data_IF_819647277709
#
_entry.id   IF_819647277709
#
_cell.length_a   1.000
_cell.length_b   1.000
_cell.length_c   1.000
_cell.angle_alpha   90.00
_cell.angle_beta   90.00
_cell.angle_gamma   90.00
#
_symmetry.space_group_name_H-M   'P 1'
#
loop_
_entity.id
_entity.type
_entity.pdbx_description
1 polymer ?
#
# COMPACT_ATOMS: atom_id res chain seq x y z
N UNK A 1 52.81 8.70 -43.25
CA UNK A 1 54.19 7.70 -43.36
C UNK A 1 53.20 6.09 -43.20
N UNK A 2 52.15 5.95 -44.03
CA UNK A 2 52.43 5.04 -45.53
C UNK A 2 52.31 3.61 -44.47
N UNK A 3 52.15 2.54 -45.02
CA UNK A 3 50.77 2.07 -45.93
C UNK A 3 50.51 1.02 -46.05
N UNK A 4 49.20 0.38 -45.89
CA UNK A 4 48.63 -0.40 -46.97
C UNK A 4 49.45 -1.45 -47.62
N UNK A 5 48.69 -2.65 -48.24
CA UNK A 5 48.80 -3.45 -49.18
C UNK A 5 48.72 -5.66 -48.55
N UNK A 6 47.89 -5.71 -48.76
CA UNK A 6 47.45 -6.51 -50.56
C UNK A 6 48.08 -7.01 -50.30
N UNK A 7 48.48 -8.59 -51.08
CA UNK A 7 47.15 -9.46 -52.18
C UNK A 7 47.73 -10.91 -52.00
N UNK A 8 47.09 -11.50 -52.84
CA UNK A 8 47.53 -13.23 -52.77
C UNK A 8 48.22 -13.79 -53.59
N UNK A 9 48.25 -15.15 -54.44
CA UNK A 9 47.33 -15.34 -54.75
C UNK A 9 47.37 -16.86 -54.86
N UNK A 10 46.46 -18.31 -55.30
CA UNK A 10 46.47 -18.98 -56.48
C UNK A 10 47.10 -20.51 -55.85
N UNK A 11 46.58 -21.77 -56.41
CA UNK A 11 45.66 -22.49 -57.18
C UNK A 11 47.06 -23.61 -57.39
N UNK A 12 47.06 -25.03 -57.91
CA UNK A 12 46.30 -25.81 -58.83
C UNK A 12 46.01 -27.02 -57.89
N UNK A 13 45.34 -28.12 -58.93
CA UNK A 13 45.65 -29.36 -59.44
C UNK A 13 45.09 -30.91 -58.39
N UNK A 14 44.43 -31.44 -58.64
CA UNK A 14 44.18 -32.43 -59.56
C UNK A 14 45.26 -33.74 -59.03
N UNK A 15 44.55 -34.94 -58.66
CA UNK A 15 43.89 -35.78 -59.45
C UNK A 15 44.06 -37.32 -59.18
N UNK A 16 43.46 -38.53 -58.45
CA UNK A 16 42.89 -39.49 -59.37
C UNK A 16 42.61 -40.89 -59.02
N UNK A 17 41.48 -41.00 -59.21
CA UNK A 17 41.21 -42.85 -59.65
C UNK A 17 40.40 -43.69 -58.83
N UNK A 18 39.38 -43.80 -59.58
CA UNK A 18 39.15 -44.96 -59.78
C UNK A 18 37.74 -46.12 -58.68
N UNK A 19 36.62 -46.11 -59.55
CA UNK A 19 34.89 -46.60 -59.41
C UNK A 19 35.42 -48.42 -59.25
N UNK A 20 34.79 -49.07 -59.02
CA UNK A 20 33.45 -49.27 -59.26
C UNK A 20 32.51 -50.24 -58.20
N UNK A 21 31.12 -49.58 -58.28
CA UNK A 21 30.15 -50.82 -57.45
C UNK A 21 29.54 -51.84 -56.97
N UNK A 22 28.82 -51.81 -55.96
CA UNK A 22 28.27 -52.64 -55.26
C UNK A 22 26.48 -52.24 -54.57
N UNK A 23 25.80 -52.27 -54.97
CA UNK A 23 23.90 -51.82 -54.99
C UNK A 23 23.71 -53.11 -54.11
N UNK A 24 23.10 -52.52 -52.41
CA UNK A 24 21.33 -53.54 -51.93
C UNK A 24 21.05 -52.79 -51.20
N UNK A 25 19.59 -52.44 -51.69
CA UNK A 25 18.91 -52.39 -50.80
C UNK A 25 18.36 -52.04 -49.52
N UNK A 26 18.03 -51.29 -49.28
CA UNK A 26 16.55 -51.20 -47.99
C UNK A 26 16.24 -51.65 -47.01
N UNK A 27 16.49 -50.82 -45.94
CA UNK A 27 15.80 -51.00 -44.77
C UNK A 27 15.28 -49.74 -43.89
N UNK A 28 13.57 -49.16 -44.45
CA UNK A 28 12.94 -48.07 -43.90
C UNK A 28 13.26 -48.75 -42.37
N UNK A 29 13.99 -47.79 -41.84
CA UNK A 29 13.47 -48.23 -40.16
C UNK A 29 12.02 -47.10 -39.83
N UNK A 30 11.10 -47.62 -39.80
CA UNK A 30 9.61 -47.22 -39.31
C UNK A 30 9.84 -47.05 -37.79
N UNK A 31 10.12 -45.70 -37.23
CA UNK A 31 9.58 -45.41 -35.65
C UNK A 31 8.54 -45.66 -35.33
N UNK A 32 8.33 -46.62 -34.79
CA UNK A 32 6.91 -46.76 -34.76
C UNK A 32 6.64 -45.38 -33.09
N UNK A 33 6.00 -44.68 -33.23
CA UNK A 33 5.55 -43.89 -32.56
C UNK A 33 4.91 -44.64 -31.29
N UNK A 34 4.91 -44.38 -30.48
CA UNK A 34 4.59 -44.70 -29.07
C UNK A 34 3.35 -43.83 -28.82
N UNK A 35 2.26 -44.58 -29.54
CA UNK A 35 0.92 -43.82 -29.02
C UNK A 35 1.34 -44.10 -27.24
N UNK A 36 0.23 -42.82 -26.74
CA UNK A 36 0.51 -43.42 -25.29
C UNK A 36 0.21 -43.82 -24.43
N UNK A 37 0.85 -44.22 -23.28
CA UNK A 37 0.14 -44.24 -21.96
C UNK A 37 -0.45 -43.26 -21.43
N UNK A 38 -1.72 -43.11 -20.81
CA UNK A 38 -1.81 -41.87 -20.12
C UNK A 38 -1.25 -41.99 -18.92
N UNK A 39 -0.14 -40.41 -18.84
CA UNK A 39 0.52 -40.53 -17.68
C UNK A 39 -0.80 -40.25 -16.70
N UNK A 40 -0.38 -41.24 -15.82
CA UNK A 40 -1.18 -41.33 -14.34
C UNK A 40 -1.44 -39.86 -13.93
N UNK A 41 -2.91 -39.21 -13.72
CA UNK A 41 -2.77 -37.60 -13.67
C UNK A 41 -2.55 -37.79 -12.30
N UNK A 42 -1.43 -35.93 -12.53
CA UNK A 42 -1.10 -35.57 -11.40
C UNK A 42 -1.89 -35.30 -10.35
N UNK A 43 -1.72 -35.76 -9.01
CA UNK A 43 -2.44 -35.10 -8.19
C UNK A 43 -2.81 -33.92 -8.06
N UNK A 44 -3.60 -33.70 -8.44
CA UNK A 44 -4.22 -32.00 -8.54
C UNK A 44 -4.98 -31.45 -7.00
N UNK A 45 -3.93 -30.39 -6.87
CA UNK A 45 -4.33 -29.81 -5.40
C UNK A 45 -4.75 -28.64 -5.53
N UNK A 46 -6.00 -28.37 -5.27
CA UNK A 46 -6.99 -26.85 -5.15
C UNK A 46 -5.85 -25.70 -4.14
N UNK A 47 -5.47 -24.61 -4.61
CA UNK A 47 -4.73 -23.99 -4.04
C UNK A 47 -5.39 -22.65 -4.27
N UNK A 48 -5.29 -21.55 -3.41
CA UNK A 48 -5.59 -20.65 -2.64
C UNK A 48 -4.43 -19.56 -2.36
N UNK A 49 -4.13 -18.26 -2.98
CA UNK A 49 -3.12 -17.13 -2.53
C UNK A 49 -3.15 -16.12 -3.19
N UNK A 50 -2.44 -14.61 -2.49
CA UNK A 50 -2.25 -14.32 -3.51
C UNK A 50 -0.82 -14.09 -4.29
N UNK A 51 -1.04 -13.34 -5.91
CA UNK A 51 0.33 -13.25 -6.26
C UNK A 51 1.24 -12.85 -6.22
N UNK A 52 2.35 -13.30 -5.99
CA UNK A 52 3.60 -12.24 -6.13
C UNK A 52 4.79 -12.76 -7.65
N UNK A 53 4.77 -11.36 -8.25
CA UNK A 53 5.81 -11.46 -8.86
C UNK A 53 7.14 -10.93 -8.84
N UNK A 54 8.09 -11.99 -8.88
CA UNK A 54 9.45 -11.70 -9.10
C UNK A 54 9.66 -10.97 -10.10
N UNK A 55 11.25 -10.02 -9.21
CA UNK A 55 11.66 -9.13 -10.70
C UNK A 55 12.45 -10.24 -11.86
N UNK A 56 13.15 -11.19 -11.31
CA UNK A 56 13.57 -12.66 -12.27
C UNK A 56 12.11 -13.32 -13.08
N UNK A 57 11.25 -12.44 -13.17
CA UNK A 57 10.08 -13.04 -13.63
C UNK A 57 9.33 -13.94 -13.47
N UNK A 58 10.01 -14.93 -12.86
CA UNK A 58 8.64 -15.90 -11.17
C UNK A 58 7.66 -15.37 -10.74
N UNK A 59 6.59 -16.03 -10.38
CA UNK A 59 5.53 -15.71 -9.69
C UNK A 59 5.13 -16.82 -8.82
N UNK A 60 4.72 -16.39 -7.65
CA UNK A 60 4.20 -17.42 -6.34
C UNK A 60 3.43 -16.84 -6.21
N UNK A 61 2.43 -17.90 -5.33
CA UNK A 61 1.33 -17.91 -4.26
C UNK A 61 1.90 -17.80 -2.82
N UNK A 62 1.68 -16.64 -2.37
CA UNK A 62 1.78 -16.59 -1.02
C UNK A 62 0.57 -16.41 0.23
N UNK A 63 0.45 -16.50 1.06
CA UNK A 63 -0.77 -16.66 1.98
C UNK A 63 -0.71 -15.59 3.00
N UNK A 64 -2.03 -15.05 3.36
CA UNK A 64 -1.92 -13.49 4.50
C UNK A 64 -1.72 -14.04 5.68
N UNK A 65 -1.74 -15.74 5.93
CA UNK A 65 -1.84 -15.83 7.39
C UNK A 65 -0.33 -15.84 7.91
N UNK A 66 0.65 -16.06 6.66
CA UNK A 66 2.10 -15.44 7.00
C UNK A 66 2.98 -14.26 6.91
N UNK A 67 2.04 -13.52 7.36
CA UNK A 67 1.96 -11.74 6.65
C UNK A 67 2.81 -11.80 5.14
N UNK A 68 1.84 -12.57 4.32
CA UNK A 68 3.03 -12.02 3.01
C UNK A 68 4.41 -12.93 2.83
N UNK A 69 4.61 -13.35 4.04
CA UNK A 69 6.55 -14.07 3.08
C UNK A 69 5.91 -15.10 2.40
N UNK A 70 7.46 -15.32 1.84
CA UNK A 70 7.65 -16.10 0.97
C UNK A 70 7.88 -17.57 1.94
N UNK A 71 7.66 -18.67 1.17
CA UNK A 71 7.87 -20.04 1.62
C UNK A 71 8.64 -20.44 0.73
N UNK A 72 9.56 -21.37 0.91
CA UNK A 72 9.97 -22.42 -0.36
C UNK A 72 8.62 -23.49 -0.68
N UNK A 73 7.53 -24.05 0.07
CA UNK A 73 6.24 -24.28 -0.47
C UNK A 73 5.91 -24.05 -1.47
N UNK A 74 5.70 -22.35 -1.70
CA UNK A 74 4.76 -21.94 -1.96
C UNK A 74 4.16 -22.47 -3.47
N UNK A 75 3.45 -22.68 -4.16
CA UNK A 75 2.92 -23.00 -5.51
C UNK A 75 3.59 -21.75 -6.56
N UNK A 76 4.02 -22.33 -7.61
CA UNK A 76 4.54 -21.35 -8.45
C UNK A 76 3.23 -20.86 -9.64
N UNK A 77 3.33 -19.89 -10.25
CA UNK A 77 2.19 -19.48 -11.16
C UNK A 77 2.65 -19.96 -12.31
N UNK A 78 2.42 -20.54 -13.55
CA UNK A 78 2.62 -20.43 -14.93
C UNK A 78 2.72 -18.91 -15.59
N UNK A 79 3.53 -18.79 -15.49
CA UNK A 79 4.01 -17.41 -17.11
C UNK A 79 2.66 -17.31 -17.84
N UNK A 80 2.49 -18.43 -18.47
CA UNK A 80 1.57 -18.14 -19.85
C UNK A 80 0.00 -18.02 -18.77
N UNK A 81 -0.10 -17.98 -17.81
CA UNK A 81 -1.15 -17.17 -17.03
C UNK A 81 -1.26 -15.66 -16.58
N UNK A 82 -0.38 -15.49 -16.03
CA UNK A 82 0.89 -14.02 -15.99
C UNK A 82 0.67 -12.98 -17.34
N UNK A 83 0.75 -13.60 -18.38
CA UNK A 83 0.94 -12.98 -19.73
C UNK A 83 -0.43 -13.03 -19.95
N UNK A 84 -1.56 -14.26 -20.87
CA UNK A 84 -2.56 -13.76 -20.96
C UNK A 84 -3.60 -13.52 -19.85
N UNK A 85 -3.27 -12.76 -18.64
CA UNK A 85 -4.56 -12.08 -18.23
C UNK A 85 -3.82 -11.29 -17.67
N UNK A 86 -2.82 -10.21 -17.75
CA UNK A 86 -1.69 -9.30 -17.62
C UNK A 86 -1.91 -9.36 -15.86
N UNK A 87 -1.99 -10.43 -15.29
CA UNK A 87 -1.59 -9.99 -13.94
C UNK A 87 -0.81 -9.87 -13.22
N UNK A 88 -1.22 -8.78 -12.02
CA UNK A 88 -0.03 -8.06 -11.17
C UNK A 88 -0.03 -8.43 -9.82
N UNK A 89 0.85 -8.51 -9.11
CA UNK A 89 1.21 -8.76 -7.52
C UNK A 89 -0.10 -8.17 -6.75
N UNK A 90 -0.26 -8.82 -5.89
CA UNK A 90 -1.89 -8.53 -5.21
C UNK A 90 -2.79 -9.08 -5.19
N UNK A 91 -3.10 -9.75 -6.43
CA UNK A 91 -4.52 -10.44 -6.52
C UNK A 91 -4.31 -11.90 -6.24
N UNK A 92 -6.09 -11.87 -5.45
CA UNK A 92 -6.16 -13.65 -4.87
C UNK A 92 -6.37 -14.43 -6.20
N UNK A 93 -5.46 -15.59 -6.00
CA UNK A 93 -5.60 -16.36 -6.94
C UNK A 93 -6.24 -17.83 -6.82
N UNK A 94 -7.09 -18.56 -6.79
CA UNK A 94 -7.68 -19.76 -6.77
C UNK A 94 -7.93 -20.41 -7.88
N UNK A 95 -7.57 -21.94 -7.55
CA UNK A 95 -7.91 -22.72 -8.82
C UNK A 95 -7.27 -23.67 -8.48
N UNK A 96 -6.38 -24.87 -9.05
CA UNK A 96 -5.68 -26.41 -9.26
C UNK A 96 -4.25 -26.36 -9.58
N UNK A 97 -3.19 -26.36 -9.01
CA UNK A 97 -1.92 -27.00 -8.71
C UNK A 97 -1.57 -28.49 -8.93
N UNK A 98 -0.55 -28.41 -10.46
CA UNK A 98 -0.17 -29.82 -10.40
C UNK A 98 1.82 -29.90 -10.02
N UNK A 99 2.24 -30.99 -9.47
CA UNK A 99 3.37 -31.49 -9.23
C UNK A 99 4.15 -31.17 -10.23
N UNK A 100 5.00 -30.43 -10.20
CA UNK A 100 5.92 -30.46 -12.15
C UNK A 100 6.68 -31.04 -12.18
N UNK A 101 6.39 -32.51 -11.81
CA UNK A 101 7.56 -33.71 -11.54
C UNK A 101 7.87 -34.35 -9.76
N UNK A 102 8.50 -35.52 -10.02
CA UNK A 102 9.13 -35.41 -8.53
C UNK A 102 10.25 -34.63 -7.68
N UNK A 103 9.89 -34.24 -6.96
CA UNK A 103 10.18 -33.32 -6.14
C UNK A 103 10.03 -31.55 -6.46
N UNK A 104 9.30 -31.30 -7.01
CA UNK A 104 9.00 -30.13 -7.94
C UNK A 104 7.80 -29.33 -7.42
N UNK A 105 7.82 -27.85 -6.86
CA UNK A 105 7.07 -27.42 -6.35
C UNK A 105 5.65 -27.29 -6.95
N UNK A 106 4.57 -27.47 -6.32
CA UNK A 106 3.26 -27.02 -6.63
C UNK A 106 3.13 -26.22 -8.25
N UNK A 107 2.84 -26.00 -9.29
CA UNK A 107 2.50 -25.17 -9.95
C UNK A 107 0.45 -25.35 -10.65
N UNK A 108 0.56 -23.90 -10.39
CA UNK A 108 -0.62 -23.31 -10.54
C UNK A 108 -0.58 -22.98 -12.09
N UNK A 109 -1.96 -23.93 -12.99
CA UNK A 109 -2.15 -23.67 -14.47
C UNK A 109 -3.63 -23.70 -14.25
N UNK A 110 -4.36 -22.78 -15.45
CA UNK A 110 -5.76 -22.52 -15.13
C UNK A 110 -6.20 -23.43 -15.61
N UNK A 111 -7.65 -24.03 -15.05
CA UNK A 111 -8.73 -22.44 -14.67
C UNK A 111 -7.95 -21.82 -13.40
N UNK A 112 -8.76 -20.52 -13.18
CA UNK A 112 -7.96 -19.66 -12.14
C UNK A 112 -9.67 -18.89 -12.04
N UNK A 113 -9.28 -18.58 -10.87
CA UNK A 113 -10.70 -17.62 -10.42
C UNK A 113 -9.50 -16.75 -9.87
N UNK A 114 -10.34 -15.23 -9.98
CA UNK A 114 -9.36 -14.18 -9.32
C UNK A 114 -10.25 -13.32 -8.79
N UNK A 115 -9.89 -12.75 -7.65
CA UNK A 115 -10.69 -12.24 -6.45
C UNK A 115 -12.26 -12.21 -6.73
N UNK A 116 -12.34 -13.56 -6.87
CA UNK A 116 -13.32 -14.38 -6.77
C UNK A 116 -14.58 -14.59 -7.87
N UNK A 117 -13.84 -14.06 -9.07
CA UNK A 117 -14.02 -13.70 -10.25
C UNK A 117 -13.45 -15.20 -11.21
N UNK A 118 -14.30 -15.83 -12.48
CA UNK A 118 -13.81 -15.66 -13.67
C UNK A 118 -12.68 -15.06 -14.21
N UNK A 119 -11.58 -16.06 -14.74
CA UNK A 119 -10.24 -14.84 -15.30
C UNK A 119 -10.61 -13.78 -16.25
N UNK A 120 -11.56 -14.26 -17.00
CA UNK A 120 -11.80 -13.39 -18.28
C UNK A 120 -13.22 -12.40 -17.80
N UNK A 121 -13.74 -12.23 -16.85
CA UNK A 121 -14.62 -11.53 -16.40
C UNK A 121 -14.02 -10.38 -15.21
N UNK A 122 -12.96 -10.99 -14.72
CA UNK A 122 -12.25 -10.09 -14.06
C UNK A 122 -11.56 -9.14 -15.23
N UNK A 123 -10.84 -9.62 -15.82
CA UNK A 123 -10.21 -8.78 -16.97
C UNK A 123 -11.16 -7.57 -17.84
N UNK A 124 -12.62 -8.08 -17.88
CA UNK A 124 -13.73 -7.09 -18.76
C UNK A 124 -13.59 -5.54 -17.50
N UNK A 125 -13.64 -6.25 -16.19
CA UNK A 125 -14.18 -5.27 -14.84
C UNK A 125 -12.91 -4.67 -14.50
N UNK A 126 -11.63 -5.19 -14.67
CA UNK A 126 -10.50 -4.37 -13.58
C UNK A 126 -10.09 -3.74 -14.57
N UNK A 127 -9.98 -1.99 -14.59
CA UNK A 127 -8.90 -1.50 -15.03
C UNK A 127 -7.23 -1.15 -14.54
N UNK A 128 -6.57 -1.29 -15.04
CA UNK A 128 -4.82 -1.10 -13.93
C UNK A 128 -4.64 0.32 -13.59
N UNK A 129 -4.17 0.32 -12.41
CA UNK A 129 -4.17 1.07 -11.36
C UNK A 129 -3.67 2.48 -12.11
N UNK A 130 -2.61 2.35 -13.07
CA UNK A 130 -1.66 3.32 -13.22
C UNK A 130 -2.73 3.90 -14.57
N UNK A 131 -4.10 3.56 -15.33
CA UNK A 131 -4.45 4.16 -16.33
C UNK A 131 -5.97 4.89 -15.59
N UNK A 132 -6.06 4.49 -13.83
CA UNK A 132 -6.86 5.04 -13.27
C UNK A 132 -6.83 7.11 -13.93
N UNK A 133 -8.07 7.84 -13.46
CA UNK A 133 -7.85 9.28 -13.43
C UNK A 133 -7.75 9.62 -12.13
N UNK A 134 -7.00 10.44 -11.60
CA UNK A 134 -7.04 10.55 -9.99
C UNK A 134 -8.03 11.90 -10.09
N UNK A 135 -8.63 11.83 -9.16
CA UNK A 135 -9.40 13.54 -8.81
C UNK A 135 -9.19 13.96 -7.59
N UNK A 136 -9.84 15.23 -6.77
CA UNK A 136 -9.30 15.03 -5.31
C UNK A 136 -10.48 14.54 -4.94
N UNK A 137 -10.74 14.33 -3.64
CA UNK A 137 -11.28 13.56 -2.59
C UNK A 137 -12.37 14.71 -2.62
N UNK A 138 -13.82 13.96 -2.78
CA UNK A 138 -15.20 14.32 -3.00
C UNK A 138 -16.21 13.88 -1.95
N UNK A 139 -15.92 12.91 -1.16
CA UNK A 139 -16.55 12.36 -0.22
C UNK A 139 -15.80 11.67 1.04
N UNK A 140 -16.40 12.35 1.77
CA UNK A 140 -15.51 12.72 3.48
C UNK A 140 -16.22 11.08 3.99
N UNK A 141 -14.74 10.48 4.89
CA UNK A 141 -15.01 9.63 6.01
C UNK A 141 -15.54 10.51 7.10
N UNK A 142 -17.22 9.95 7.70
CA UNK A 142 -17.62 10.90 8.71
C UNK A 142 -16.57 9.80 9.56
N UNK A 143 -16.28 10.83 10.74
CA UNK A 143 -15.11 10.31 12.29
C UNK A 143 -16.28 9.78 13.29
N UNK A 144 -16.85 10.98 13.17
CA UNK A 144 -17.91 11.09 14.68
C UNK A 144 -18.89 9.23 14.76
N UNK A 145 -18.44 8.68 15.92
CA UNK A 145 -19.23 7.40 16.50
C UNK A 145 -19.99 8.15 17.79
N UNK A 146 -19.72 7.51 18.58
CA UNK A 146 -20.44 8.23 19.84
C UNK A 146 -19.82 9.47 20.70
N UNK A 147 -21.06 9.75 21.20
CA UNK A 147 -20.91 11.69 21.35
C UNK A 147 -19.48 11.48 22.42
N UNK A 148 -19.33 10.49 23.54
CA UNK A 148 -18.15 10.73 24.43
C UNK A 148 -17.02 9.95 24.04
N UNK A 149 -16.62 9.64 22.60
CA UNK A 149 -15.31 9.66 21.57
C UNK A 149 -15.01 10.94 21.39
N UNK A 150 -14.35 11.63 21.79
CA UNK A 150 -14.29 13.21 21.21
C UNK A 150 -13.13 13.45 20.31
N UNK A 151 -12.16 12.58 19.82
CA UNK A 151 -10.69 12.61 18.90
C UNK A 151 -11.45 12.50 17.76
N UNK A 152 -12.40 11.43 17.17
CA UNK A 152 -12.29 11.54 15.72
C UNK A 152 -13.88 12.78 15.35
N UNK A 153 -14.28 13.17 16.25
CA UNK A 153 -15.61 14.30 16.66
C UNK A 153 -14.29 16.01 16.53
N UNK A 154 -13.12 15.68 16.98
CA UNK A 154 -12.50 16.93 16.47
C UNK A 154 -11.61 16.84 15.20
N UNK A 155 -11.19 15.89 14.85
CA UNK A 155 -10.48 15.37 13.26
C UNK A 155 -11.63 16.01 12.26
N UNK A 156 -13.12 15.26 12.58
CA UNK A 156 -14.11 15.73 11.34
C UNK A 156 -14.33 17.29 11.75
N UNK A 157 -13.94 18.26 12.32
CA UNK A 157 -14.02 19.80 12.25
C UNK A 157 -12.82 20.41 11.87
N UNK A 158 -11.59 19.82 12.06
CA UNK A 158 -10.49 20.54 12.38
C UNK A 158 -9.42 20.01 10.85
N UNK A 159 -9.51 18.80 10.65
CA UNK A 159 -8.75 18.58 9.76
C UNK A 159 -9.51 16.82 9.13
N UNK A 160 -10.73 17.17 8.31
CA UNK A 160 -11.70 16.43 7.37
C UNK A 160 -10.54 15.22 6.75
N UNK A 161 -11.26 13.71 7.19
CA UNK A 161 -10.46 13.14 6.12
C UNK A 161 -11.36 12.55 4.67
N UNK A 162 -11.32 12.82 3.82
CA UNK A 162 -11.30 12.30 2.53
C UNK A 162 -11.17 10.55 1.82
N UNK A 163 -12.04 10.50 0.93
CA UNK A 163 -11.94 8.86 0.54
C UNK A 163 -10.73 9.57 -0.92
N UNK A 164 -9.85 8.80 -0.76
CA UNK A 164 -8.70 9.04 -1.48
C UNK A 164 -7.51 9.87 -0.79
N UNK A 165 -7.52 10.08 0.07
CA UNK A 165 -6.57 11.31 1.21
C UNK A 165 -5.55 10.69 1.60
N UNK A 166 -4.28 11.56 1.34
CA UNK A 166 -2.76 11.07 1.63
C UNK A 166 -2.63 11.78 2.84
N UNK A 167 -3.30 11.21 4.28
CA UNK A 167 -2.97 11.56 5.94
C UNK A 167 -1.90 11.53 5.89
N UNK A 168 -1.39 12.53 6.94
CA UNK A 168 -0.42 12.86 7.66
C UNK A 168 0.01 13.28 9.13
N UNK A 169 -0.25 12.09 10.21
CA UNK A 169 -0.54 12.28 11.54
C UNK A 169 1.16 12.39 12.06
N UNK A 170 0.99 13.75 12.15
CA UNK A 170 2.41 14.41 12.46
C UNK A 170 2.71 14.00 14.13
N UNK A 171 3.50 13.08 14.61
CA UNK A 171 3.40 13.05 16.11
C UNK A 171 4.98 12.63 16.52
N UNK A 172 5.31 13.54 17.65
CA UNK A 172 6.19 13.57 18.65
C UNK A 172 6.13 11.92 19.29
N UNK A 173 7.28 11.25 19.64
CA UNK A 173 6.98 9.86 20.67
C UNK A 173 6.41 10.18 21.86
N UNK A 174 5.15 9.10 22.51
CA UNK A 174 4.40 9.23 23.62
C UNK A 174 3.34 10.60 23.14
N UNK A 175 2.86 11.25 22.17
CA UNK A 175 1.88 11.97 22.01
C UNK A 175 0.21 11.63 21.56
N UNK A 176 0.26 10.04 21.93
CA UNK A 176 -1.22 9.16 21.77
C UNK A 176 -1.18 8.92 19.92
N UNK A 177 -0.25 8.68 19.27
CA UNK A 177 -0.46 8.32 17.46
C UNK A 177 -1.56 7.18 17.54
N UNK A 178 -1.04 6.17 18.70
CA UNK A 178 -1.74 5.05 18.40
C UNK A 178 -3.12 5.05 19.12
N UNK A 179 -3.66 5.22 19.39
CA UNK A 179 -4.70 5.96 20.44
C UNK A 179 -5.15 6.35 19.37
N UNK A 180 -4.96 7.40 18.80
CA UNK A 180 -6.02 8.12 17.46
C UNK A 180 -5.92 7.27 16.22
N UNK A 181 -4.91 6.82 15.69
CA UNK A 181 -5.17 5.80 14.45
C UNK A 181 -6.02 4.42 14.79
N UNK A 182 -6.07 4.35 15.94
CA UNK A 182 -7.32 3.08 16.18
C UNK A 182 -8.60 3.21 16.55
N UNK A 183 -8.65 4.87 16.84
CA UNK A 183 -9.94 5.79 17.10
C UNK A 183 -10.40 5.77 15.87
N UNK A 184 -9.30 6.40 14.83
CA UNK A 184 -9.53 6.19 13.35
C UNK A 184 -10.19 5.30 12.76
N UNK A 185 -9.70 4.25 12.74
CA UNK A 185 -10.01 3.25 12.00
C UNK A 185 -11.21 2.27 12.56
N UNK A 186 -11.41 2.71 13.66
CA UNK A 186 -12.74 1.95 14.40
C UNK A 186 -14.15 3.21 13.92
N UNK A 187 -13.87 4.17 14.16
CA UNK A 187 -14.78 5.46 13.07
C UNK A 187 -15.26 4.76 11.88
N UNK A 188 -14.01 4.81 11.18
CA UNK A 188 -14.27 4.38 9.74
C UNK A 188 -14.92 3.33 9.43
N UNK A 189 -14.60 1.95 10.54
CA UNK A 189 -15.11 0.66 10.11
C UNK A 189 -16.75 0.81 10.94
N UNK A 190 -16.97 1.61 11.74
CA UNK A 190 -18.20 1.94 11.92
C UNK A 190 -19.30 2.88 10.86
N UNK A 191 -18.90 3.70 10.20
CA UNK A 191 -19.06 4.21 9.28
C UNK A 191 -19.55 4.29 7.73
N UNK A 192 -18.49 3.61 7.71
CA UNK A 192 -18.42 3.11 6.67
C UNK A 192 -17.88 1.52 6.08
N UNK A 193 -18.71 0.87 6.63
CA UNK A 193 -18.73 -0.74 6.59
C UNK A 193 -18.53 -0.93 5.48
N UNK A 194 -18.65 -0.15 4.15
CA UNK A 194 -18.09 -0.84 2.78
C UNK A 194 -16.58 -0.39 2.29
N UNK A 195 -16.05 -0.09 3.21
CA UNK A 195 -14.96 0.18 3.15
C UNK A 195 -13.84 -0.81 3.59
N UNK A 196 -12.66 -0.84 2.81
CA UNK A 196 -11.77 -2.33 3.42
C UNK A 196 -10.87 -1.44 4.06
N UNK A 197 -10.43 -1.68 5.14
CA UNK A 197 -9.48 -1.42 5.84
C UNK A 197 -8.76 -2.58 6.24
N UNK A 198 -7.06 -1.94 6.01
CA UNK A 198 -5.67 -2.71 6.27
C UNK A 198 -5.10 -1.47 7.16
N UNK A 199 -4.81 -2.14 8.39
CA UNK A 199 -3.70 -1.87 9.41
C UNK A 199 -2.15 -2.49 8.87
N UNK A 200 -1.07 -1.74 8.30
CA UNK A 200 0.16 -1.86 8.54
C UNK A 200 1.07 -1.30 9.32
N UNK A 201 1.80 -2.37 10.06
CA UNK A 201 2.67 -1.94 10.92
C UNK A 201 4.42 -2.95 10.50
N UNK A 202 5.10 -1.70 10.83
CA UNK A 202 6.44 -1.48 9.80
C UNK A 202 7.37 -1.58 11.30
N UNK A 203 8.00 -2.29 11.78
CA UNK A 203 9.34 -2.28 12.85
C UNK A 203 8.80 -1.67 13.95
N UNK A 204 7.46 -1.97 14.46
CA UNK A 204 6.53 -1.76 15.42
C UNK A 204 6.94 -2.68 16.95
N UNK A 205 6.82 -2.25 17.81
CA UNK A 205 7.04 -3.86 19.12
C UNK A 205 5.91 -4.74 18.86
N UNK A 206 6.49 -5.91 19.30
CA UNK A 206 5.38 -7.04 18.95
C UNK A 206 3.92 -6.58 20.24
N UNK A 207 4.04 -6.29 21.31
CA UNK A 207 2.99 -6.30 22.43
C UNK A 207 1.91 -5.05 21.26
N UNK A 208 2.64 -4.07 20.46
CA UNK A 208 1.74 -2.92 19.96
C UNK A 208 0.95 -3.47 18.39
N UNK A 209 2.09 -4.95 18.60
CA UNK A 209 1.18 -5.21 16.61
C UNK A 209 -0.03 -6.41 17.44
N UNK A 210 -0.25 -6.82 19.05
CA UNK A 210 -0.91 -7.50 19.36
C UNK A 210 -2.49 -6.75 20.38
N UNK A 211 -1.92 -5.48 20.30
CA UNK A 211 -2.97 -4.50 20.79
C UNK A 211 -3.89 -4.27 19.70
N UNK A 212 -3.23 -3.81 18.43
CA UNK A 212 -3.66 -3.80 17.15
C UNK A 212 -4.72 -4.76 16.45
N UNK A 213 -3.97 -6.05 16.62
CA UNK A 213 -4.87 -7.09 16.06
C UNK A 213 -6.58 -7.27 17.21
N UNK A 214 -6.30 -7.01 18.22
CA UNK A 214 -7.48 -7.11 19.54
C UNK A 214 -8.34 -5.73 19.29
N UNK A 215 -7.82 -4.60 19.40
CA UNK A 215 -8.59 -3.56 18.94
C UNK A 215 -9.20 -2.91 17.22
N UNK A 216 -8.79 -3.84 16.25
CA UNK A 216 -9.72 -3.84 14.69
C UNK A 216 -10.76 -4.80 14.99
N UNK A 217 -11.90 -4.75 15.11
CA UNK A 217 -12.80 -4.78 14.98
C UNK A 217 -13.30 -5.64 13.63
N UNK A 218 -12.95 -4.86 12.47
CA UNK A 218 -13.34 -5.09 11.34
C UNK A 218 -12.02 -4.31 10.06
N UNK A 219 -11.19 -5.21 9.52
CA UNK A 219 -10.33 -5.37 8.75
C UNK A 219 -9.10 -6.06 8.81
N UNK A 220 -8.02 -5.78 8.43
CA UNK A 220 -6.60 -6.78 8.41
C UNK A 220 -5.53 -6.68 8.75
N UNK A 221 -5.33 -6.77 9.80
CA UNK A 221 -3.85 -6.08 10.52
C UNK A 221 -2.39 -7.45 10.25
N UNK A 222 -1.67 -6.36 8.81
CA UNK A 222 -0.54 -6.76 8.22
C UNK A 222 0.91 -6.13 9.15
N UNK A 223 1.55 -6.48 9.92
CA UNK A 223 2.49 -6.75 10.46
C UNK A 223 4.10 -7.10 10.35
N UNK A 224 5.28 -6.85 10.02
CA UNK A 224 6.71 -6.72 10.50
C UNK A 224 7.14 -6.45 11.77
N UNK A 225 7.49 -6.87 12.57
CA UNK A 225 7.57 -6.62 13.65
C UNK A 225 9.30 -6.04 13.93
N UNK A 226 9.52 -5.14 14.81
CA UNK A 226 11.23 -4.70 15.47
C UNK A 226 11.78 -5.83 15.07
N UNK A 227 11.47 -6.86 15.43
CA UNK A 227 12.28 -8.69 15.63
C UNK A 227 12.90 -8.89 13.96
N UNK A 228 11.96 -8.59 13.16
CA UNK A 228 12.20 -8.51 11.44
C UNK A 228 13.46 -8.38 10.84
N UNK A 229 13.73 -8.67 10.11
CA UNK A 229 14.67 -8.23 8.73
C UNK A 229 14.32 -6.67 8.48
N UNK A 230 14.75 -5.75 7.47
CA UNK A 230 14.82 -4.51 6.88
C UNK A 230 13.86 -5.44 5.34
N UNK A 231 14.28 -6.23 4.95
CA UNK A 231 13.74 -6.56 4.27
C UNK A 231 12.16 -7.48 4.11
N UNK A 232 12.18 -8.02 5.17
CA UNK A 232 10.73 -8.52 5.87
C UNK A 232 10.13 -7.26 5.65
N UNK A 233 10.19 -6.03 6.26
CA UNK A 233 9.62 -4.77 6.36
C UNK A 233 9.35 -4.09 5.08
N UNK A 234 10.00 -3.70 4.05
CA UNK A 234 9.60 -3.84 2.74
C UNK A 234 8.82 -4.60 2.12
N UNK A 235 9.12 -5.95 2.06
CA UNK A 235 8.73 -6.84 1.44
C UNK A 235 6.73 -7.08 2.31
N UNK A 236 6.25 -6.97 3.12
CA UNK A 236 5.20 -6.64 4.14
C UNK A 236 4.27 -5.81 3.19
N UNK A 237 5.44 -4.21 3.41
CA UNK A 237 5.05 -3.18 2.88
C UNK A 237 4.02 -3.23 1.06
N UNK A 238 4.98 -3.33 0.71
CA UNK A 238 5.02 -3.06 -0.54
C UNK A 238 3.68 -4.30 -1.42
N UNK A 239 4.08 -5.20 -0.81
CA UNK A 239 2.29 -6.62 -0.84
C UNK A 239 1.24 -6.07 -0.44
N UNK A 240 1.07 -5.10 0.73
CA UNK A 240 0.01 -4.80 0.86
C UNK A 240 -0.52 -3.83 0.14
N UNK A 241 0.58 -2.69 -0.38
CA UNK A 241 0.30 -1.93 -1.23
C UNK A 241 -0.37 -2.25 -2.52
N UNK A 242 0.04 -3.46 -2.92
CA UNK A 242 -0.30 -4.19 -4.50
C UNK A 242 -1.78 -4.72 -4.43
N UNK A 243 -1.60 -5.39 -3.28
CA UNK A 243 -3.51 -6.09 -2.37
C UNK A 243 -4.35 -4.65 -2.67
N UNK A 244 -4.01 -3.81 -2.02
CA UNK A 244 -4.72 -2.56 -2.31
C UNK A 244 -5.00 -2.02 -3.30
N UNK A 245 -3.69 -2.02 -4.17
CA UNK A 245 -4.50 -1.53 -5.35
C UNK A 245 -5.08 -2.25 -6.36
N UNK A 246 -5.10 -3.37 -6.11
CA UNK A 246 -6.04 -4.30 -6.91
C UNK A 246 -7.23 -4.30 -6.71
N UNK A 247 -7.57 -4.18 -5.80
CA UNK A 247 -9.07 -3.85 -4.83
C UNK A 247 -9.58 -2.62 -5.21
N UNK A 248 -8.50 -1.44 -5.64
CA UNK A 248 -9.73 -0.09 -6.00
C UNK A 248 -9.70 -0.35 -7.51
N UNK A 249 -8.55 -1.18 -8.24
CA UNK A 249 -9.16 -1.54 -9.61
C UNK A 249 -10.57 -1.90 -10.55
N UNK A 250 -11.01 -3.03 -8.91
CA UNK A 250 -12.67 -3.42 -8.79
C UNK A 250 -13.47 -2.10 -8.00
N UNK A 251 -12.83 -1.07 -7.74
CA UNK A 251 -13.96 -0.38 -7.50
C UNK A 251 -14.24 -0.06 -6.35
N UNK A 252 -13.12 -0.56 -5.35
CA UNK A 252 -13.35 -0.54 -3.57
C UNK A 252 -12.83 0.52 -3.10
N UNK A 253 -13.40 1.40 -1.99
CA UNK A 253 -12.58 1.94 -1.50
C UNK A 253 -11.91 1.37 -0.17
N UNK A 254 -10.42 1.89 -0.28
CA UNK A 254 -9.62 0.83 0.80
C UNK A 254 -9.15 2.32 1.34
N UNK A 255 -8.50 1.83 2.55
CA UNK A 255 -8.04 2.64 3.53
C UNK A 255 -6.88 1.77 4.35
N UNK A 256 -5.71 2.20 4.19
CA UNK A 256 -4.53 1.83 4.59
C UNK A 256 -3.91 3.34 6.44
N UNK A 257 -4.40 2.19 7.36
CA UNK A 257 -3.54 2.73 8.51
C UNK A 257 -2.39 2.11 9.13
N UNK A 258 -1.27 3.36 8.36
CA UNK A 258 0.02 2.58 8.68
C UNK A 258 0.60 3.57 10.09
N UNK A 259 1.81 2.61 10.98
CA UNK A 259 2.68 3.31 11.79
C UNK A 259 3.81 2.23 11.64
N UNK A 260 4.75 2.98 11.46
CA UNK A 260 4.85 4.50 10.43
C UNK A 260 5.53 4.29 9.47
N UNK A 261 5.31 5.61 9.12
CA UNK A 261 6.29 6.16 7.62
C UNK A 261 7.60 6.31 7.70
N UNK A 262 8.02 6.64 9.09
CA UNK A 262 9.22 7.36 9.49
C UNK A 262 9.88 6.09 9.79
N UNK A 263 9.58 4.72 9.93
CA UNK A 263 10.07 3.39 10.37
C UNK A 263 10.51 2.46 8.78
N UNK A 264 9.40 2.63 8.11
CA UNK A 264 9.32 2.14 6.46
C UNK A 264 10.48 2.92 5.87
N UNK A 265 10.79 4.19 5.81
CA UNK A 265 11.80 4.70 5.13
C UNK A 265 13.09 4.54 5.60
N UNK A 266 13.35 4.33 6.95
CA UNK A 266 14.42 3.67 7.84
C UNK A 266 14.42 2.35 7.19
N UNK A 267 13.57 1.47 7.32
CA UNK A 267 14.20 -0.01 6.45
C UNK A 267 14.40 0.15 5.01
N UNK A 268 14.12 0.92 4.44
CA UNK A 268 14.53 1.46 2.76
C UNK A 268 15.94 1.71 2.88
N UNK A 269 15.96 2.86 3.94
CA UNK A 269 17.46 3.06 4.05
C UNK A 269 18.33 2.61 4.36
N UNK A 270 18.13 1.58 5.13
CA UNK A 270 19.02 0.26 5.53
C UNK A 270 19.51 -0.39 4.70
N UNK A 271 17.97 -1.13 3.92
CA UNK A 271 18.36 -2.12 2.90
C UNK A 271 19.34 -1.46 1.53
N UNK A 272 19.50 -0.07 1.23
CA UNK A 272 20.20 0.13 0.39
C UNK A 272 21.70 0.41 0.34
N UNK A 273 22.44 -0.93 0.06
CA UNK A 273 23.95 -0.41 0.15
C UNK A 273 24.77 0.83 -0.42
N UNK A 274 24.86 2.04 -0.13
CA UNK A 274 26.10 2.88 -0.74
C UNK A 274 25.83 3.07 -1.87
N UNK A 275 24.91 3.67 -2.48
CA UNK A 275 24.33 4.03 -4.08
C UNK A 275 25.26 5.65 -4.44
N UNK A 276 25.24 6.66 -3.39
CA UNK A 276 26.05 8.06 -3.82
C UNK A 276 25.48 8.94 -2.82
N UNK A 277 25.21 9.98 -3.40
CA UNK A 277 25.01 11.51 -2.60
C UNK A 277 24.42 11.35 -1.24
N UNK A 278 25.04 11.37 -0.31
CA UNK A 278 24.36 11.90 1.32
C UNK A 278 23.68 12.61 1.16
N UNK A 279 22.39 13.01 1.36
CA UNK A 279 21.69 14.23 1.89
C UNK A 279 22.26 14.18 3.23
N UNK A 280 21.75 15.27 3.45
CA UNK A 280 21.70 15.95 5.06
C UNK A 280 20.59 15.03 5.75
N UNK A 281 21.45 14.87 6.79
CA UNK A 281 20.89 13.53 8.02
C UNK A 281 21.50 12.00 7.64
N UNK A 282 22.04 11.72 6.20
CA UNK A 282 22.72 10.36 6.17
C UNK A 282 21.37 9.48 5.47
N UNK A 283 20.47 9.98 4.90
CA UNK A 283 19.49 9.92 3.63
C UNK A 283 19.76 9.88 2.56
N UNK A 284 20.60 8.79 1.72
CA UNK A 284 20.39 8.42 0.19
C UNK A 284 18.81 9.07 -0.53
N UNK A 285 19.24 10.26 -1.38
CA UNK A 285 18.20 10.97 -2.25
C UNK A 285 17.23 10.08 -2.80
N UNK A 286 18.07 8.89 -3.12
CA UNK A 286 17.00 7.94 -3.93
C UNK A 286 15.96 6.65 -3.03
N UNK A 287 16.59 6.74 -1.74
CA UNK A 287 16.09 5.87 -0.65
C UNK A 287 14.49 6.29 -0.54
N UNK A 288 14.44 7.44 -0.86
CA UNK A 288 12.83 8.66 -0.62
C UNK A 288 11.88 7.74 -1.13
N UNK A 289 12.32 7.27 -2.96
CA UNK A 289 11.21 6.96 -4.57
C UNK A 289 10.27 5.96 -3.73
N UNK A 290 10.82 4.89 -3.16
CA UNK A 290 9.93 4.07 -2.81
C UNK A 290 8.78 4.52 -1.87
N UNK A 291 9.31 4.59 -0.47
CA UNK A 291 8.45 5.48 0.70
C UNK A 291 7.80 6.50 0.04
N UNK A 292 8.14 7.83 -0.62
CA UNK A 292 7.07 8.57 -1.25
C UNK A 292 5.91 7.95 -2.14
N UNK A 293 6.41 7.03 -3.04
CA UNK A 293 5.91 6.11 -4.18
C UNK A 293 4.30 5.68 -3.27
N UNK A 294 5.01 4.69 -2.40
CA UNK A 294 4.02 4.52 -1.53
C UNK A 294 2.81 5.24 -0.46
N UNK A 295 3.30 6.30 0.12
CA UNK A 295 2.26 7.26 0.49
C UNK A 295 1.22 8.06 -0.69
N UNK A 296 2.37 8.50 -1.93
CA UNK A 296 1.76 8.80 -3.70
C UNK A 296 0.78 8.22 -3.91
N UNK A 297 0.84 6.66 -3.58
CA UNK A 297 -0.45 6.01 -4.17
C UNK A 297 -2.12 5.92 -3.96
N UNK A 298 -1.74 6.82 -2.76
CA UNK A 298 -3.02 6.96 -2.11
C UNK A 298 -3.84 8.70 -2.86
N UNK A 299 -4.99 8.12 -3.57
CA UNK A 299 -5.85 9.24 -4.52
C UNK A 299 -7.55 8.75 -4.44
N UNK A 300 -8.21 9.57 -4.77
CA UNK A 300 -9.51 9.21 -5.08
C UNK A 300 -9.44 8.93 -6.82
N UNK A 301 -10.36 7.79 -7.47
CA UNK A 301 -10.56 7.75 -8.68
C UNK A 301 -11.91 7.97 -9.51
N UNK A 302 -11.90 8.57 -10.42
CA UNK A 302 -13.45 9.33 -11.02
C UNK A 302 -13.82 7.75 -11.67
N UNK A 303 -15.05 7.92 -11.45
CA UNK A 303 -16.18 6.51 -11.52
C UNK A 303 -15.83 5.58 -10.88
N UNK A 304 -14.90 5.09 -9.49
CA UNK A 304 -14.40 3.60 -9.61
C UNK A 304 -14.16 4.01 -7.63
N UNK A 305 -13.15 3.35 -7.07
CA UNK A 305 -13.31 3.53 -6.24
C UNK A 305 -11.81 4.06 -5.12
N UNK A 306 -11.22 3.92 -4.16
CA UNK A 306 -9.92 5.13 -3.85
C UNK A 306 -9.30 4.26 -2.75
N UNK A 307 -8.25 4.96 -2.84
CA UNK A 307 -6.98 4.41 -1.96
C UNK A 307 -6.54 5.65 -1.12
N UNK A 308 -6.53 5.54 -0.03
CA UNK A 308 -6.72 6.14 1.34
C UNK A 308 -5.44 6.04 2.18
N UNK A 309 -4.98 6.57 2.45
CA UNK A 309 -3.62 6.44 3.37
C UNK A 309 -3.22 7.33 4.43
N UNK A 310 -3.52 6.80 5.99
CA UNK A 310 -3.24 7.83 6.61
C UNK A 310 -2.58 6.88 8.05
N UNK A 311 -1.02 7.86 7.73
CA UNK A 311 -0.08 7.67 8.15
C UNK A 311 0.88 8.40 9.50
N UNK A 312 1.15 7.86 10.60
CA UNK A 312 2.21 8.06 11.40
C UNK A 312 3.45 8.27 10.74
N UNK A 313 3.99 10.05 11.22
CA UNK A 313 5.30 10.37 10.55
C UNK A 313 5.93 10.84 11.78
N UNK A 314 7.31 10.64 12.46
CA UNK A 314 8.07 11.01 13.91
C UNK A 314 7.94 12.22 13.46
N UNK A 315 8.51 13.17 14.41
CA UNK A 315 8.77 14.13 14.87
C UNK A 315 9.47 14.11 15.99
N UNK A 316 10.25 14.97 16.14
CA UNK A 316 11.46 15.53 17.73
C UNK A 316 12.04 14.54 18.22
N UNK A 317 12.26 13.54 17.25
CA UNK A 317 13.16 12.46 18.09
C UNK A 317 14.46 12.60 18.18
N UNK A 318 14.85 13.91 17.90
CA UNK A 318 16.53 14.48 18.00
C UNK A 318 17.17 13.33 16.80
N UNK A 319 16.56 12.64 15.71
CA UNK A 319 16.86 12.39 14.38
C UNK A 319 16.84 13.23 13.79
N UNK A 320 18.02 13.67 12.87
CA UNK A 320 18.08 15.20 11.86
C UNK A 320 17.58 13.80 10.39
N UNK A 321 17.41 12.59 10.74
CA UNK A 321 16.82 11.31 9.49
C UNK A 321 15.79 11.66 9.52
N UNK A 322 14.82 11.53 10.70
CA UNK A 322 12.91 11.59 11.05
C UNK A 322 12.91 12.97 10.41
N UNK A 323 13.99 14.02 10.92
CA UNK A 323 13.29 15.34 10.38
C UNK A 323 13.07 15.55 8.71
N UNK A 324 14.09 14.40 7.62
CA UNK A 324 14.48 14.90 6.71
C UNK A 324 13.40 14.42 6.03
N UNK A 325 12.88 12.85 6.45
CA UNK A 325 11.79 11.90 5.89
C UNK A 325 10.12 12.95 6.31
N UNK A 326 10.19 13.38 7.18
CA UNK A 326 9.11 14.19 7.52
C UNK A 326 8.96 15.59 6.48
N UNK A 327 10.01 16.42 6.30
CA UNK A 327 9.79 17.42 4.76
C UNK A 327 9.28 16.43 3.53
N UNK A 328 9.81 15.08 3.10
CA UNK A 328 10.23 14.86 1.96
C UNK A 328 8.44 14.49 1.95
N UNK A 329 7.74 13.96 3.42
CA UNK A 329 6.58 13.91 3.54
C UNK A 329 5.35 14.84 3.32
N UNK A 330 5.91 15.52 4.30
CA UNK A 330 5.01 16.98 3.86
C UNK A 330 4.90 17.27 2.40
N UNK A 331 5.77 17.55 1.48
CA UNK A 331 5.55 17.75 0.46
C UNK A 331 3.95 16.85 -0.26
N UNK A 332 4.27 15.64 -0.37
CA UNK A 332 3.34 14.40 -0.45
C UNK A 332 1.77 14.59 -0.38
N UNK A 333 1.80 14.57 1.23
CA UNK A 333 0.34 14.60 1.72
C UNK A 333 -0.61 16.07 1.42
N UNK A 334 -1.72 15.89 1.24
CA UNK A 334 -2.60 16.97 1.47
C UNK A 334 -3.90 17.23 2.36
N UNK A 335 -3.42 16.39 3.33
CA UNK A 335 -4.01 16.80 4.98
C UNK A 335 -2.94 16.07 6.19
N UNK A 336 -2.85 17.65 7.28
CA UNK A 336 -1.56 16.98 7.88
C UNK A 336 -2.79 17.19 9.50
N UNK A 337 -2.57 16.11 10.65
CA UNK A 337 -2.85 15.90 11.86
C UNK A 337 -1.52 16.48 12.70
N UNK A 338 -1.50 17.53 13.10
CA UNK A 338 -0.32 17.99 14.09
C UNK A 338 -0.69 17.27 15.59
N UNK A 339 0.49 16.43 16.39
CA UNK A 339 -0.06 16.01 17.75
C UNK A 339 1.37 16.71 18.36
N UNK A 340 1.17 17.43 19.64
CA UNK A 340 2.53 18.27 20.18
C UNK A 340 2.16 17.43 21.78
N UNK A 341 3.36 17.21 22.31
CA UNK A 341 3.79 16.96 23.49
C UNK A 341 3.23 17.86 24.89
N UNK A 342 3.26 18.76 24.41
CA UNK A 342 2.41 19.73 25.68
C UNK A 342 1.15 19.68 25.82
N UNK A 343 0.06 19.41 24.86
CA UNK A 343 -0.98 18.88 25.13
C UNK A 343 -1.43 17.79 25.77
N UNK A 344 -0.03 17.17 25.61
CA UNK A 344 0.12 15.44 26.43
C UNK A 344 0.51 15.64 27.89
N UNK A 345 1.48 16.09 27.86
CA UNK A 345 2.21 16.19 29.44
C UNK A 345 0.70 17.55 30.80
N UNK A 346 0.05 18.12 29.94
CA UNK A 346 -1.09 18.54 30.44
C UNK A 346 -1.81 17.86 31.11
N UNK A 347 -2.06 16.62 30.08
CA UNK A 347 -2.77 15.48 30.11
C UNK A 347 -4.50 16.21 29.39
N UNK A 348 -4.31 17.04 28.23
CA UNK A 348 -5.27 17.16 27.42
C UNK A 348 -5.52 16.59 25.89
N UNK A 349 -6.71 16.29 25.65
CA UNK A 349 -6.45 14.91 24.91
C UNK A 349 -7.97 16.10 24.25
N UNK A 350 -7.58 15.48 22.72
CA UNK A 350 -7.28 15.06 22.14
C UNK A 350 -5.51 16.10 22.02
N UNK A 351 -4.45 15.25 21.51
CA UNK A 351 -2.82 16.09 21.89
C UNK A 351 -3.11 16.88 20.92
N UNK A 352 -3.79 17.18 19.53
CA UNK A 352 -4.12 17.81 18.53
C UNK A 352 -3.98 19.40 18.25
N UNK A 353 -2.69 19.51 17.93
CA UNK A 353 -2.35 21.36 17.67
C UNK A 353 -3.17 21.80 16.87
N UNK A 354 -4.58 22.29 16.77
CA UNK A 354 -6.05 22.74 16.26
C UNK A 354 -4.90 23.63 14.64
N UNK A 355 -4.30 24.31 15.25
CA UNK A 355 -3.68 25.49 14.31
C UNK A 355 -2.83 24.96 13.11
N UNK A 356 -2.16 24.30 13.59
CA UNK A 356 -1.27 23.47 12.30
C UNK A 356 -1.65 22.23 11.61
N UNK A 357 -2.64 21.89 12.26
CA UNK A 357 -3.70 20.68 11.55
C UNK A 357 -5.00 21.32 10.46
N UNK A 358 -4.73 20.54 9.46
CA UNK A 358 -6.02 21.08 8.15
C UNK A 358 -5.65 19.73 6.94
N UNK A 359 -6.74 20.29 5.73
CA UNK A 359 -7.10 19.47 5.12
C UNK A 359 -6.72 20.32 4.01
N UNK A 360 -6.44 20.33 2.65
CA UNK A 360 -6.27 21.18 1.29
C UNK A 360 -7.89 20.73 0.85
N UNK A 361 -8.15 21.82 0.27
CA UNK A 361 -9.47 21.84 -0.48
C UNK A 361 -10.32 20.93 0.38
N UNK A 362 -10.80 21.48 1.93
CA UNK A 362 -11.62 20.60 2.82
C UNK A 362 -12.88 21.37 1.91
N UNK A 363 -13.18 22.55 1.37
CA UNK A 363 -14.47 22.90 0.83
C UNK A 363 -14.99 21.92 0.02
N UNK A 364 -14.57 21.00 -0.25
CA UNK A 364 -14.81 20.10 -1.28
C UNK A 364 -15.91 18.87 -0.53
N UNK A 365 -15.49 18.46 0.80
CA UNK A 365 -15.38 17.73 1.45
C UNK A 365 -16.72 17.93 2.57
N UNK A 366 -17.00 19.06 2.84
CA UNK A 366 -18.10 19.60 3.47
C UNK A 366 -18.92 20.41 2.76
N UNK A 367 -20.27 20.48 3.58
CA UNK A 367 -21.64 20.83 2.46
C UNK A 367 -21.25 22.68 2.64
N UNK A 368 -21.71 23.35 1.95
CA UNK A 368 -21.36 24.69 1.65
C UNK A 368 -21.99 25.71 2.95
N UNK A 369 -23.02 24.92 3.55
CA UNK A 369 -23.71 25.46 5.20
C UNK A 369 -22.56 25.17 6.14
N UNK A 370 -21.55 24.11 6.22
CA UNK A 370 -20.81 23.66 6.99
C UNK A 370 -19.19 24.27 7.26
N UNK A 371 -18.54 24.60 5.90
CA UNK A 371 -17.60 25.14 5.57
C UNK A 371 -17.68 26.61 6.28
N UNK A 372 -18.63 27.24 6.29
CA UNK A 372 -18.57 28.45 7.08
C UNK A 372 -19.06 28.70 8.47
N UNK A 373 -19.46 27.51 8.79
CA UNK A 373 -19.35 27.18 10.71
C UNK A 373 -17.85 27.05 10.65
N UNK A 374 -16.91 26.00 10.30
CA UNK A 374 -15.89 25.76 10.22
C UNK A 374 -15.04 26.71 10.34
N UNK A 375 -15.18 27.31 9.34
CA UNK A 375 -14.44 28.87 9.01
C UNK A 375 -14.47 29.79 10.83
N UNK A 376 -15.43 29.94 10.91
CA UNK A 376 -15.66 30.64 11.91
C UNK A 376 -15.27 30.25 12.96
N UNK A 377 -15.14 28.75 13.47
CA UNK A 377 -14.89 27.87 14.73
C UNK A 377 -13.40 28.44 14.46
N UNK A 378 -12.62 28.30 13.17
CA UNK A 378 -11.31 28.34 13.73
C UNK A 378 -10.98 29.43 13.87
N UNK A 379 -11.78 30.69 13.03
CA UNK A 379 -11.07 32.37 13.47
C UNK A 379 -11.40 32.47 14.94
N UNK A 380 -12.52 32.08 15.32
CA UNK A 380 -12.44 32.20 17.10
C UNK A 380 -11.31 31.28 18.05
N UNK A 381 -10.99 29.94 17.67
CA UNK A 381 -9.67 29.69 18.38
C UNK A 381 -8.75 30.15 17.82
N UNK A 382 -8.10 30.62 17.25
CA UNK A 382 -6.97 31.34 16.68
C UNK A 382 -6.20 32.15 17.83
N UNK A 383 -6.86 33.06 18.04
CA UNK A 383 -6.21 33.96 19.01
C UNK A 383 -5.67 33.29 20.40
N UNK A 384 -6.61 32.11 20.83
CA UNK A 384 -6.23 31.07 21.89
C UNK A 384 -4.83 30.12 22.00
N UNK A 385 -4.24 30.56 22.86
CA UNK A 385 -3.52 29.54 23.08
C UNK A 385 -3.73 27.47 23.02
N UNK A 386 -2.69 26.86 22.16
CA UNK A 386 -3.26 25.40 21.94
C UNK A 386 -4.23 24.81 23.16
N UNK A 387 -3.41 25.01 24.09
CA UNK A 387 -4.16 24.46 25.74
C UNK A 387 -5.38 24.83 25.61
N UNK A 388 -5.85 26.16 25.73
CA UNK A 388 -7.11 27.12 25.78
C UNK A 388 -8.03 26.67 24.34
N UNK A 389 -7.48 26.44 23.30
CA UNK A 389 -8.09 26.08 22.51
C UNK A 389 -9.00 24.81 22.08
N UNK A 390 -8.01 23.97 23.02
CA UNK A 390 -8.45 22.34 22.83
C UNK A 390 -9.48 22.53 23.84
N UNK A 391 -9.16 22.69 24.91
CA UNK A 391 -10.42 22.52 26.26
C UNK A 391 -11.71 23.39 25.75
N UNK A 392 -11.29 24.26 24.89
CA UNK A 392 -12.77 25.43 24.78
C UNK A 392 -13.66 24.37 23.52
N UNK A 393 -13.06 23.56 23.08
CA UNK A 393 -13.40 23.24 22.06
C UNK A 393 -13.89 21.38 22.00
N UNK A 394 -13.28 21.35 23.22
CA UNK A 394 -14.03 19.34 23.69
C UNK A 394 -15.00 20.06 25.03
N UNK A 395 -14.45 20.92 25.50
CA UNK A 395 -15.67 21.12 26.58
C UNK A 395 -17.12 21.94 26.22
N UNK A 396 -17.00 22.15 25.14
CA UNK A 396 -18.17 22.38 23.83
C UNK A 396 -18.67 21.06 23.19
N UNK A 397 -18.03 20.42 22.58
CA UNK A 397 -18.01 19.03 22.14
C UNK A 397 -18.80 18.02 23.00
N UNK A 398 -18.87 18.34 24.44
CA UNK A 398 -19.01 17.60 25.35
C UNK A 398 -20.44 17.97 25.70
N UNK A 399 -20.82 19.19 25.76
CA UNK A 399 -22.31 19.47 25.54
C UNK A 399 -23.55 19.03 24.60
N UNK A 400 -23.13 18.96 23.70
CA UNK A 400 -23.79 18.32 22.39
C UNK A 400 -23.59 17.00 22.29
N UNK A 401 -24.60 16.35 21.44
CA UNK A 401 -24.81 14.59 20.91
C UNK A 401 -23.85 14.50 19.83
N UNK A 402 -23.90 15.44 18.58
CA UNK A 402 -23.18 15.14 17.44
C UNK A 402 -22.47 16.80 16.85
N UNK A 403 -21.61 16.41 15.95
CA UNK A 403 -20.96 18.09 15.25
C UNK A 403 -22.56 18.80 14.16
N UNK A 404 -23.21 17.84 13.74
CA UNK A 404 -23.78 18.53 13.12
C UNK A 404 -24.68 19.76 13.99
N UNK A 405 -25.06 19.59 15.36
CA UNK A 405 -25.58 20.09 16.51
C UNK A 405 -24.48 21.09 17.01
N UNK A 406 -23.28 20.95 17.34
CA UNK A 406 -22.16 21.92 17.93
C UNK A 406 -22.28 22.85 16.37
N UNK A 407 -22.14 22.60 15.24
CA UNK A 407 -21.94 23.62 13.74
C UNK A 407 -23.39 24.21 13.84
N UNK A 408 -24.69 24.06 14.30
CA UNK A 408 -25.63 24.20 14.36
C UNK A 408 -25.86 25.65 15.57
N UNK A 409 -25.13 25.37 16.17
CA UNK A 409 -25.15 26.27 17.75
C UNK A 409 -24.11 27.80 17.72
N UNK A 410 -23.46 27.31 16.37
CA UNK A 410 -22.42 28.97 15.50
C UNK A 410 -22.81 29.91 15.17
N UNK A 411 -23.17 30.66 15.92
CA UNK A 411 -23.63 31.99 15.26
C UNK A 411 -22.32 32.97 14.52
N UNK A 412 -22.83 33.85 13.37
CA UNK A 412 -21.68 34.94 13.18
C UNK A 412 -21.03 35.40 14.45
N UNK A 413 -20.38 36.24 14.74
CA UNK A 413 -20.49 37.13 15.42
C UNK A 413 -21.14 38.48 15.22
N UNK A 414 -21.92 39.06 15.81
CA UNK A 414 -22.97 40.21 15.40
C UNK A 414 -21.98 41.16 15.27
N UNK A 415 -21.43 41.92 14.26
CA UNK A 415 -20.60 43.19 14.19
C UNK A 415 -21.21 43.92 15.66
N UNK A 416 -20.30 44.13 16.49
CA UNK A 416 -20.01 45.60 17.29
C UNK A 416 -18.89 46.46 16.59
#
# INVERSE_FOLDING_TARGET
MSEAEHSGPAAVAEEHGGRPRGGRRGRSRRRRSKRGQPVTGEASVPVRGYLLRREDGKAVLITAERGFRQSPTDPLVDPALLATYNLESGLLLEGHATAGGAGKRLLLRGPVTIEGMPAEEYRAAATPFSELVSIDPLERFRLETEPHIIEPRVVDLIAPIGKGQRCLIVAPPKAGKTVLLQQLAHAIAVNHPEAIIFVLLVDERPEEVTDWRRSVVRGEVHASSSDESAESHIEVSEMLLERARRLVELGHDVVIFMDSLTRMSRAYNNQQKGSGRILSGGIDARTMEKPRRFFGSARNIEGGGSLTIIATCLVDTGSRMDEVIFQEFKGTGNMEITLTRDLFERRIFPCMAIAESGTRKEEKLFAPHEIEKVHLLRRALAPLSPAEAMQALTAKLKQVKTNAEFLASIRPANGR
#
